data_IF_559050692528
#
_entry.id   IF_559050692528
#
_cell.length_a   1.000
_cell.length_b   1.000
_cell.length_c   1.000
_cell.angle_alpha   90.00
_cell.angle_beta   90.00
_cell.angle_gamma   90.00
#
_symmetry.space_group_name_H-M   'P 1'
#
loop_
_entity.id
_entity.type
_entity.pdbx_description
1 polymer ?
#
# COMPACT_ATOMS: atom_id res chain seq x y z
N UNK A 1 1.38 -16.05 -10.81
CA UNK A 1 0.29 -16.91 -10.01
C UNK A 1 0.40 -15.73 -8.59
N UNK A 2 -0.67 -15.00 -8.53
CA UNK A 2 -0.73 -14.12 -7.56
C UNK A 2 -1.48 -14.91 -5.92
N UNK A 3 -0.98 -15.46 -5.38
CA UNK A 3 -1.46 -15.64 -4.26
C UNK A 3 -1.41 -14.95 -3.56
N UNK A 4 -2.72 -14.82 -2.71
CA UNK A 4 -3.64 -14.40 -2.01
C UNK A 4 -2.77 -14.74 -0.47
N UNK A 5 -1.97 -13.78 -0.01
CA UNK A 5 -1.30 -13.99 1.20
C UNK A 5 -2.07 -14.43 2.52
N UNK A 6 -2.01 -15.12 3.17
CA UNK A 6 -2.55 -15.80 4.26
C UNK A 6 -2.51 -14.18 5.69
N UNK A 7 -3.70 -13.93 6.14
CA UNK A 7 -3.87 -12.91 7.25
C UNK A 7 -3.99 -13.27 8.45
N UNK A 8 -2.78 -14.47 9.31
CA UNK A 8 -2.42 -14.78 10.43
C UNK A 8 -2.60 -13.71 11.55
N UNK A 9 -2.73 -12.67 11.48
CA UNK A 9 -2.36 -11.80 12.56
C UNK A 9 -2.93 -10.28 12.69
N UNK A 10 -4.07 -9.91 12.30
CA UNK A 10 -4.89 -8.14 12.84
C UNK A 10 -6.49 -8.30 12.61
N UNK A 11 -6.83 -8.35 14.18
CA UNK A 11 -7.99 -8.74 14.19
C UNK A 11 -8.88 -7.71 13.75
N UNK A 12 -10.20 -7.55 13.76
CA UNK A 12 -11.14 -6.43 13.40
C UNK A 12 -10.93 -5.96 11.83
N UNK A 13 -12.15 -6.20 11.00
CA UNK A 13 -12.49 -5.99 9.35
C UNK A 13 -11.97 -6.27 8.45
N UNK A 14 -11.68 -7.61 8.02
CA UNK A 14 -11.22 -8.22 6.68
C UNK A 14 -11.79 -7.76 5.64
N UNK A 15 -11.67 -6.35 4.84
CA UNK A 15 -11.97 -5.89 3.92
C UNK A 15 -10.97 -5.03 3.39
N UNK A 16 -10.22 -5.31 2.07
CA UNK A 16 -9.18 -5.00 1.46
C UNK A 16 -10.04 -3.97 0.24
N UNK A 17 -10.08 -2.13 0.48
CA UNK A 17 -10.91 -1.67 -0.14
C UNK A 17 -10.48 -1.20 -1.22
N UNK A 18 -8.92 -1.59 -2.07
CA UNK A 18 -8.26 -1.29 -3.06
C UNK A 18 -6.90 -2.18 -3.09
N UNK A 19 -6.31 -2.45 -4.03
CA UNK A 19 -5.22 -3.03 -4.74
C UNK A 19 -4.49 -2.27 -5.71
N UNK A 20 -3.59 -2.03 -5.75
CA UNK A 20 -2.78 -2.06 -7.07
C UNK A 20 -1.15 -2.93 -7.01
N UNK A 21 -0.20 -2.86 -8.45
CA UNK A 21 0.19 -3.84 -8.95
C UNK A 21 1.08 -2.92 -9.37
N UNK A 22 2.55 -2.55 -9.18
CA UNK A 22 3.86 -1.57 -9.35
C UNK A 22 4.26 -2.45 -11.32
N UNK A 23 4.09 -3.30 -11.64
CA UNK A 23 4.27 -4.22 -12.52
C UNK A 23 3.59 -4.99 -13.10
N UNK A 24 3.12 -5.85 -14.53
CA UNK A 24 2.78 -6.77 -14.73
C UNK A 24 3.75 -8.18 -13.88
N UNK A 25 2.92 -9.15 -13.48
CA UNK A 25 3.49 -10.21 -12.95
C UNK A 25 3.57 -11.30 -13.93
N UNK A 26 3.16 -11.11 -15.11
CA UNK A 26 3.62 -12.13 -15.83
C UNK A 26 5.35 -11.67 -17.15
N UNK A 27 5.83 -10.34 -16.39
CA UNK A 27 6.68 -9.91 -17.33
C UNK A 27 7.70 -9.79 -16.36
N UNK A 28 7.67 -9.74 -14.99
CA UNK A 28 8.77 -9.60 -14.13
C UNK A 28 8.23 -10.36 -12.84
N UNK A 29 9.14 -10.34 -12.05
CA UNK A 29 9.71 -10.84 -10.29
C UNK A 29 9.67 -9.85 -9.54
N UNK A 30 9.79 -8.79 -10.52
CA UNK A 30 10.39 -7.21 -9.46
C UNK A 30 8.82 -7.08 -9.80
N UNK A 31 7.77 -6.97 -8.55
CA UNK A 31 6.87 -6.02 -8.69
C UNK A 31 6.29 -6.15 -7.12
N UNK A 32 5.52 -5.10 -6.90
CA UNK A 32 5.00 -4.88 -5.54
C UNK A 32 3.70 -4.78 -5.77
N UNK A 33 2.85 -5.48 -4.48
CA UNK A 33 1.60 -5.26 -4.47
C UNK A 33 1.22 -4.15 -3.64
N UNK A 34 0.53 -3.02 -3.86
CA UNK A 34 -0.14 -2.29 -2.27
C UNK A 34 -1.23 -2.45 -2.23
N UNK A 35 -2.17 -2.65 -1.10
CA UNK A 35 -3.59 -2.18 -0.37
C UNK A 35 -3.79 -1.46 0.59
N UNK A 36 -5.04 -0.91 0.05
CA UNK A 36 -5.51 0.07 1.13
C UNK A 36 -6.49 -1.11 2.19
N UNK A 37 -6.16 -1.64 3.30
CA UNK A 37 -6.84 -2.53 4.06
C UNK A 37 -7.57 -1.87 5.48
N UNK A 38 -8.50 -3.08 5.90
CA UNK A 38 -9.44 -2.50 7.42
C UNK A 38 -10.13 -0.99 7.27
N UNK A 39 -10.83 -1.25 8.42
CA UNK A 39 -12.22 -0.12 8.12
C UNK A 39 -11.43 1.60 8.52
N UNK A 40 -10.29 1.47 8.69
CA UNK A 40 -9.66 2.90 8.83
C UNK A 40 -8.68 3.18 7.43
N UNK A 41 -9.09 2.80 6.34
CA UNK A 41 -8.54 2.64 5.29
C UNK A 41 -6.18 2.21 5.26
N UNK A 42 -6.14 1.48 5.99
CA UNK A 42 -4.46 1.12 6.17
C UNK A 42 -4.19 0.87 5.17
N UNK A 43 -2.84 0.85 5.08
CA UNK A 43 -1.64 0.74 4.27
C UNK A 43 -0.84 -0.53 4.26
N UNK A 44 -0.72 -1.26 3.07
CA UNK A 44 0.29 -2.75 3.30
C UNK A 44 0.77 -2.27 1.94
N UNK A 45 1.85 -3.53 1.88
CA UNK A 45 2.59 -4.49 0.78
C UNK A 45 2.91 -5.30 0.92
N UNK A 46 3.28 -5.91 -0.21
CA UNK A 46 3.87 -7.16 -0.15
C UNK A 46 4.84 -7.24 -1.80
N UNK A 47 5.89 -8.18 -1.54
CA UNK A 47 6.49 -8.55 -2.73
C UNK A 47 6.66 -9.96 -3.07
N UNK A 48 6.82 -10.48 -4.12
CA UNK A 48 7.06 -11.66 -4.75
C UNK A 48 8.02 -12.59 -3.68
N UNK A 49 7.77 -13.38 -3.33
CA UNK A 49 8.46 -14.24 -2.08
C UNK A 49 8.05 -14.13 -0.14
N UNK A 50 7.32 -12.16 -0.14
CA UNK A 50 6.89 -12.43 1.55
C UNK A 50 5.39 -13.22 1.53
N UNK A 51 5.89 -13.69 2.83
CA UNK A 51 4.64 -14.63 3.88
C UNK A 51 3.95 -14.01 4.26
N UNK A 52 4.20 -12.81 4.27
CA UNK A 52 3.23 -11.68 5.69
C UNK A 52 2.70 -10.52 4.49
N UNK A 53 2.14 -9.57 4.60
CA UNK A 53 1.67 -8.49 4.61
C UNK A 53 2.69 -7.38 5.38
N UNK A 54 3.28 -6.12 4.85
CA UNK A 54 4.03 -5.25 5.56
C UNK A 54 3.37 -4.13 5.22
N UNK A 55 2.75 -3.57 6.91
CA UNK A 55 2.35 -2.23 6.59
C UNK A 55 3.25 -1.21 6.70
N UNK A 56 2.53 0.04 6.12
CA UNK A 56 3.22 0.99 6.07
C UNK A 56 3.01 1.97 7.00
N UNK A 57 4.54 2.44 7.67
CA UNK A 57 4.58 3.27 8.92
C UNK A 57 3.45 4.87 8.17
N UNK A 58 3.53 5.38 9.41
CA UNK A 58 3.23 6.99 9.10
C UNK A 58 1.67 6.93 8.71
N UNK A 59 0.73 6.23 9.37
CA UNK A 59 -0.93 6.36 9.03
C UNK A 59 -1.64 7.68 8.98
N UNK A 60 -1.88 8.80 7.86
CA UNK A 60 -1.94 9.92 8.02
C UNK A 60 -3.94 10.06 8.10
N UNK A 61 -4.79 8.97 8.32
CA UNK A 61 -5.55 8.64 8.09
C UNK A 61 -6.54 7.94 7.32
N UNK A 62 -7.59 8.57 6.79
CA UNK A 62 -8.43 7.17 6.30
C UNK A 62 -8.18 7.08 4.56
N UNK A 63 -6.95 6.19 3.80
CA UNK A 63 -6.82 6.44 2.70
C UNK A 63 -7.74 5.61 1.98
N UNK A 64 -7.89 5.97 0.90
CA UNK A 64 -9.28 6.41 -0.40
C UNK A 64 -8.51 5.83 -1.45
N UNK A 65 -7.63 5.77 -2.03
CA UNK A 65 -7.34 5.95 -3.85
C UNK A 65 -5.46 5.11 -3.19
N UNK A 66 -4.75 4.82 -4.41
CA UNK A 66 -3.31 3.82 -4.30
C UNK A 66 -3.55 4.23 -5.31
N UNK A 67 -2.42 4.61 -6.31
CA UNK A 67 -1.37 4.21 -7.76
C UNK A 67 -0.06 4.58 -7.50
N UNK A 68 0.39 4.06 -8.37
CA UNK A 68 1.76 3.91 -8.62
C UNK A 68 1.96 4.53 -9.95
N UNK A 69 3.59 5.36 -10.38
CA UNK A 69 3.47 6.29 -10.66
C UNK A 69 5.42 6.10 -10.99
N UNK A 70 5.72 5.88 -11.68
CA UNK A 70 7.56 6.10 -11.94
C UNK A 70 8.30 5.09 -10.79
N UNK A 71 7.73 3.81 -10.45
CA UNK A 71 7.76 3.01 -9.51
C UNK A 71 8.36 3.59 -7.98
N UNK A 72 6.84 4.58 -7.64
CA UNK A 72 6.69 5.00 -6.30
C UNK A 72 5.06 4.74 -6.48
N UNK A 73 4.31 4.58 -5.14
CA UNK A 73 3.03 4.43 -4.67
C UNK A 73 2.66 6.16 -3.99
N UNK A 74 1.62 6.19 -4.34
CA UNK A 74 1.13 7.22 -4.06
C UNK A 74 -0.37 6.62 -3.00
N UNK A 75 -0.88 7.35 -2.34
CA UNK A 75 -2.07 7.39 -1.65
C UNK A 75 -2.22 8.42 -1.10
N UNK A 76 -4.09 8.96 -1.16
CA UNK A 76 -4.73 10.10 -0.49
C UNK A 76 -5.46 9.76 0.19
N UNK A 77 -5.74 10.61 0.89
CA UNK A 77 -6.98 10.41 2.22
C UNK A 77 -7.51 11.05 1.94
N UNK A 78 -9.08 11.15 2.62
CA UNK A 78 -10.50 11.45 2.44
C UNK A 78 -10.19 13.02 2.97
N UNK A 79 -9.19 13.50 3.81
CA UNK A 79 -8.88 14.97 3.81
C UNK A 79 -8.25 15.64 2.32
N UNK A 80 -7.71 14.77 1.28
CA UNK A 80 -6.79 15.57 0.23
C UNK A 80 -5.51 15.27 0.33
N UNK A 81 -4.55 14.80 1.21
CA UNK A 81 -3.61 14.64 1.56
C UNK A 81 -2.65 13.51 0.82
N UNK A 82 -2.08 13.79 0.16
CA UNK A 82 -1.16 12.75 -0.98
C UNK A 82 0.35 12.40 -0.43
N UNK A 83 0.09 11.53 0.05
CA UNK A 83 1.42 10.29 0.16
C UNK A 83 2.06 9.68 -0.41
N UNK A 84 2.94 10.04 -0.25
CA UNK A 84 4.46 9.05 -1.31
C UNK A 84 4.72 7.87 -0.19
N UNK A 85 4.79 6.86 -0.34
CA UNK A 85 5.22 5.35 0.13
C UNK A 85 6.54 5.00 -0.32
N UNK A 86 7.58 5.02 -0.17
CA UNK A 86 8.65 4.60 -0.34
C UNK A 86 9.61 3.32 -0.01
N UNK A 87 8.85 2.58 -0.76
CA UNK A 87 9.23 1.29 -0.22
C UNK A 87 10.86 0.80 -1.10
N UNK A 88 11.49 1.28 -0.52
CA UNK A 88 13.18 0.79 -0.05
C UNK A 88 13.36 -0.72 0.10
N UNK A 89 13.99 -1.90 -0.01
CA UNK A 89 14.51 -2.65 0.68
C UNK A 89 15.19 -2.58 2.10
N UNK A 90 14.21 -2.47 3.15
CA UNK A 90 15.48 -3.14 4.26
C UNK A 90 15.25 -1.60 5.72
N UNK A 91 14.32 -0.32 5.01
CA UNK A 91 13.67 0.43 6.19
C UNK A 91 12.24 0.49 6.46
N UNK A 92 12.04 0.32 7.71
CA UNK A 92 10.20 1.03 7.66
C UNK A 92 9.98 1.85 7.08
N UNK A 93 9.30 1.24 5.99
CA UNK A 93 8.42 1.94 4.80
C UNK A 93 7.44 3.34 5.74
N UNK A 94 8.51 4.61 5.67
CA UNK A 94 7.08 5.72 6.51
C UNK A 94 6.58 5.90 5.14
N UNK A 95 5.34 6.46 5.24
CA UNK A 95 5.01 7.84 4.08
C UNK A 95 5.04 8.70 4.28
N UNK A 96 5.07 9.80 3.13
CA UNK A 96 5.77 11.11 3.62
C UNK A 96 4.44 12.01 2.49
N UNK A 97 4.31 13.05 3.36
CA UNK A 97 3.13 13.84 2.63
C UNK A 97 4.00 14.47 1.60
N UNK A 98 3.36 14.67 0.42
CA UNK A 98 4.13 15.07 -0.67
C UNK A 98 3.50 16.25 -1.40
N UNK A 99 1.93 16.27 -1.31
CA UNK A 99 1.37 17.50 -2.05
C UNK A 99 -0.46 17.22 -1.03
N UNK A 100 -1.22 18.25 -1.18
CA UNK A 100 -2.08 18.37 -0.25
C UNK A 100 -3.35 18.77 -2.15
N UNK A 101 -4.46 17.87 -1.74
CA UNK A 101 -5.48 18.63 -2.51
C UNK A 101 -6.39 20.19 -2.62
N UNK A 102 -6.47 20.32 -3.09
CA UNK A 102 -7.43 21.95 -3.21
C UNK A 102 -8.21 21.71 -2.43
N UNK A 103 -9.06 22.56 -1.62
CA UNK A 103 -10.22 22.53 -1.19
C UNK A 103 -11.51 23.13 -1.58
#
# INVERSE_FOLDING_TARGET
>A
MITILNWNRVSHVHVIGKCFISASPLLTSDYIVMIIYGALGELAYARPGDKVWNPIKGWCGWYVDITCYKGKFYAINKRGMIMACNIKDGNPTIAQEVAHMPQ
#
